data_IF_427184276914
#
_entry.id   IF_427184276914
#
_cell.length_a   1.000
_cell.length_b   1.000
_cell.length_c   1.000
_cell.angle_alpha   90.00
_cell.angle_beta   90.00
_cell.angle_gamma   90.00
#
_symmetry.space_group_name_H-M   'P 1'
#
loop_
_entity.id
_entity.type
_entity.pdbx_description
1 polymer ?
#
# COMPACT_ATOMS: atom_id res chain seq x y z
N UNK A 1 -11.16 24.70 2.63
CA UNK A 1 -10.28 23.69 2.31
C UNK A 1 -10.54 22.89 1.12
N UNK A 2 -9.81 21.78 0.63
CA UNK A 2 -10.00 21.41 0.14
C UNK A 2 -10.57 19.87 -0.04
N UNK A 3 -10.39 19.47 1.48
CA UNK A 3 -10.66 18.03 1.84
C UNK A 3 -11.28 18.61 3.40
N UNK A 4 -11.81 17.98 4.56
CA UNK A 4 -11.95 17.94 5.91
C UNK A 4 -12.53 17.10 6.58
N UNK A 5 -11.86 16.75 7.65
CA UNK A 5 -12.49 15.72 8.25
C UNK A 5 -12.42 16.28 10.44
N UNK A 6 -13.16 15.91 10.88
CA UNK A 6 -13.59 15.71 12.19
C UNK A 6 -12.71 14.73 13.10
N UNK A 7 -11.76 15.06 14.00
CA UNK A 7 -10.83 14.54 14.59
C UNK A 7 -11.76 14.23 15.79
N UNK A 8 -11.53 12.64 16.74
CA UNK A 8 -12.04 12.28 18.16
C UNK A 8 -11.10 13.60 18.90
N UNK A 9 -11.66 13.60 20.31
CA UNK A 9 -10.75 14.51 21.03
C UNK A 9 -9.49 13.28 21.60
N UNK A 10 -8.77 13.80 21.90
CA UNK A 10 -7.27 12.75 22.10
C UNK A 10 -6.79 13.40 23.15
N UNK A 11 -6.18 12.21 23.92
CA UNK A 11 -5.69 12.95 25.08
C UNK A 11 -3.61 12.82 25.12
N UNK A 12 -3.04 13.45 25.91
CA UNK A 12 -2.06 13.00 25.75
C UNK A 12 -1.16 11.79 25.23
N UNK A 13 -0.48 11.21 24.62
CA UNK A 13 -0.13 10.42 23.66
C UNK A 13 -1.48 9.14 22.69
N UNK A 14 -2.50 9.99 22.93
CA UNK A 14 -3.43 8.92 22.10
C UNK A 14 -2.75 9.58 20.16
N UNK A 15 -3.06 8.87 19.15
CA UNK A 15 -2.93 9.55 17.84
C UNK A 15 -4.62 9.22 17.54
N UNK A 16 -5.02 9.69 16.40
CA UNK A 16 -5.97 9.65 15.50
C UNK A 16 -5.61 9.20 14.28
N UNK A 17 -6.23 8.45 13.45
CA UNK A 17 -6.14 8.90 11.69
C UNK A 17 -7.35 8.95 10.67
N UNK A 18 -7.32 10.21 10.00
CA UNK A 18 -8.77 10.20 9.29
C UNK A 18 -8.22 9.72 7.89
N UNK A 19 -9.28 9.68 7.14
CA UNK A 19 -8.87 9.82 5.42
C UNK A 19 -9.56 10.81 4.91
N UNK A 20 -9.35 11.83 4.23
CA UNK A 20 -9.71 12.45 3.19
C UNK A 20 -9.70 12.15 2.12
N UNK A 21 -10.86 12.46 1.21
CA UNK A 21 -11.03 11.86 -0.14
C UNK A 21 -10.21 13.94 -0.60
N UNK A 22 -9.76 13.65 -1.87
CA UNK A 22 -9.27 15.07 -2.81
C UNK A 22 -9.80 15.50 -3.58
N UNK A 23 -10.09 15.81 -4.22
CA UNK A 23 -10.78 15.70 -5.83
C UNK A 23 -9.89 16.03 -7.18
N UNK A 24 -8.45 15.51 -6.75
CA UNK A 24 -7.33 15.79 -7.56
C UNK A 24 -6.28 14.61 -6.75
N UNK A 25 -5.58 14.09 -8.11
CA UNK A 25 -4.18 13.27 -7.62
C UNK A 25 -2.86 13.85 -8.96
N UNK A 26 -2.79 14.94 -8.32
CA UNK A 26 -1.67 15.78 -9.38
C UNK A 26 -0.27 16.20 -8.74
N UNK A 27 -0.55 15.98 -7.85
CA UNK A 27 1.26 15.93 -7.33
C UNK A 27 1.27 17.38 -6.81
N UNK A 28 0.06 18.18 -6.69
CA UNK A 28 0.01 19.82 -6.21
C UNK A 28 0.11 19.65 -4.69
N UNK A 29 0.98 20.44 -4.23
CA UNK A 29 1.52 20.91 -2.78
C UNK A 29 0.32 21.29 -2.06
N UNK A 30 0.21 20.16 -1.08
CA UNK A 30 -1.11 20.30 -0.38
C UNK A 30 -0.34 20.88 1.42
N UNK A 31 -1.31 21.36 2.11
CA UNK A 31 -0.82 21.90 3.66
C UNK A 31 -1.47 21.09 4.13
N UNK A 32 -1.51 20.89 5.51
CA UNK A 32 -2.65 20.05 6.70
C UNK A 32 -2.07 21.13 7.88
N UNK A 33 -3.85 21.80 7.83
CA UNK A 33 -3.77 22.36 9.38
C UNK A 33 -4.80 21.81 10.20
N UNK A 34 -4.69 22.00 11.21
CA UNK A 34 -5.68 21.57 12.59
C UNK A 34 -6.30 22.32 12.50
N UNK A 35 -7.40 22.96 12.70
CA UNK A 35 -8.31 23.73 14.35
C UNK A 35 -9.66 23.15 14.88
N UNK A 36 -9.42 23.84 15.63
CA UNK A 36 -10.87 23.71 16.92
C UNK A 36 -11.37 23.48 16.37
N UNK A 37 -12.87 22.78 17.32
CA UNK A 37 -14.52 23.48 16.43
C UNK A 37 -15.10 24.86 15.98
N UNK A 38 -14.31 25.91 17.10
CA UNK A 38 -14.93 27.16 16.68
C UNK A 38 -13.78 27.59 15.41
N UNK A 39 -13.00 26.83 14.72
CA UNK A 39 -12.40 27.71 13.84
C UNK A 39 -10.66 28.06 14.36
N UNK A 40 -10.68 27.88 15.31
CA UNK A 40 -9.80 28.83 15.83
C UNK A 40 -8.04 27.07 15.68
N UNK A 41 -7.20 28.23 14.84
CA UNK A 41 -6.17 26.70 13.94
C UNK A 41 -5.40 26.86 15.67
N UNK A 42 -4.88 25.38 15.11
CA UNK A 42 -4.26 24.85 16.23
C UNK A 42 -2.60 24.79 15.66
N UNK A 43 -1.35 25.17 16.47
CA UNK A 43 -0.30 25.31 15.77
C UNK A 43 0.47 23.92 15.84
N UNK A 44 0.95 23.52 13.96
CA UNK A 44 1.84 22.38 14.56
C UNK A 44 2.88 22.15 14.73
N UNK A 45 3.01 21.36 15.79
CA UNK A 45 4.80 21.59 16.33
C UNK A 45 5.84 20.77 15.98
N UNK A 46 6.81 21.39 15.59
CA UNK A 46 7.98 20.72 15.10
C UNK A 46 9.12 20.46 16.38
N UNK A 47 10.37 20.20 15.76
CA UNK A 47 11.16 20.02 16.85
C UNK A 47 11.34 20.61 17.98
N UNK A 48 11.21 19.91 18.99
CA UNK A 48 11.22 20.65 20.61
C UNK A 48 9.85 21.11 21.14
N UNK A 49 8.87 21.08 19.96
CA UNK A 49 7.59 21.49 20.38
C UNK A 49 7.55 23.41 20.08
N UNK A 50 8.62 23.04 19.06
CA UNK A 50 8.68 24.77 18.22
C UNK A 50 7.19 24.63 17.94
N UNK A 51 6.61 26.11 17.31
CA UNK A 51 5.83 25.86 16.51
C UNK A 51 6.19 26.27 15.23
N UNK A 52 5.56 25.37 14.23
CA UNK A 52 6.03 25.48 12.65
C UNK A 52 4.36 25.64 12.13
N UNK A 53 4.67 26.22 10.37
CA UNK A 53 3.88 27.00 9.59
C UNK A 53 2.55 25.33 9.10
N UNK A 54 2.43 24.77 9.46
CA UNK A 54 1.29 23.24 9.40
C UNK A 54 2.38 22.53 9.22
N UNK A 55 1.49 21.60 8.42
CA UNK A 55 2.45 20.17 8.08
C UNK A 55 2.27 20.81 6.15
N UNK A 56 3.50 20.53 5.74
CA UNK A 56 3.36 20.08 4.41
C UNK A 56 3.62 18.74 3.51
N UNK A 57 2.83 19.01 2.75
CA UNK A 57 2.92 17.43 1.39
C UNK A 57 2.52 18.07 0.41
N UNK A 58 2.01 16.86 -0.75
CA UNK A 58 1.79 16.74 -1.72
C UNK A 58 0.07 16.13 -1.92
N UNK A 59 -0.12 16.13 -2.96
CA UNK A 59 -1.76 15.62 -2.87
C UNK A 59 -0.95 13.91 -3.62
N UNK A 60 -1.42 12.75 -3.49
CA UNK A 60 -0.86 11.76 -4.37
C UNK A 60 -1.25 11.94 -5.95
N UNK A 61 -0.02 11.15 -6.43
CA UNK A 61 -0.22 11.30 -7.92
C UNK A 61 -1.37 10.22 -8.11
N UNK A 62 -1.73 10.08 -9.31
CA UNK A 62 -2.53 8.46 -10.15
C UNK A 62 -1.66 7.75 -9.72
N UNK A 63 -2.32 6.33 -9.44
CA UNK A 63 -2.13 4.88 -9.36
C UNK A 63 -0.96 5.29 -7.93
N UNK A 64 -0.36 6.16 -7.32
CA UNK A 64 0.12 6.26 -6.13
C UNK A 64 -0.98 5.51 -5.08
N UNK A 65 -0.44 4.86 -3.96
CA UNK A 65 -1.19 3.50 -3.22
C UNK A 65 -0.86 4.45 -1.42
N UNK A 66 -1.64 4.12 -0.50
CA UNK A 66 -1.25 3.67 0.44
C UNK A 66 -1.51 2.88 1.31
N UNK A 67 -1.47 1.61 1.18
CA UNK A 67 -1.67 0.58 1.98
C UNK A 67 -1.24 -0.01 3.65
N UNK A 68 -1.72 0.70 4.72
CA UNK A 68 -1.07 0.03 5.61
C UNK A 68 -1.22 -1.79 5.78
N UNK A 69 -0.27 -2.30 6.34
CA UNK A 69 -0.43 -4.14 6.33
C UNK A 69 -0.06 -4.39 7.97
N UNK A 70 -0.75 -4.62 8.83
CA UNK A 70 -0.48 -5.27 10.11
C UNK A 70 -0.17 -4.16 11.07
N UNK A 71 0.66 -2.59 10.73
CA UNK A 71 0.91 -1.59 11.20
C UNK A 71 2.33 -2.15 10.93
N UNK A 72 3.25 -2.68 10.21
CA UNK A 72 4.30 -3.18 10.42
C UNK A 72 5.10 -2.44 8.89
N UNK A 73 4.18 -2.58 7.89
CA UNK A 73 4.76 -2.10 6.14
C UNK A 73 3.18 -1.36 5.65
N UNK A 74 3.74 -0.43 4.75
CA UNK A 74 2.45 -0.23 3.79
C UNK A 74 2.98 -0.52 2.53
N UNK A 75 2.05 -0.92 1.48
CA UNK A 75 2.18 -1.38 0.36
C UNK A 75 2.02 0.05 -0.72
N UNK A 76 3.08 0.52 -1.53
CA UNK A 76 3.11 2.10 -1.81
C UNK A 76 2.71 2.24 -3.52
N UNK A 77 2.54 1.34 -3.96
CA UNK A 77 2.53 1.23 -5.36
C UNK A 77 3.36 -0.19 -5.95
N UNK A 78 2.84 -0.23 -7.30
CA UNK A 78 4.16 -0.67 -8.13
C UNK A 78 4.97 -0.43 -8.72
N UNK A 79 6.30 -0.70 -9.02
CA UNK A 79 7.07 -0.46 -9.81
C UNK A 79 7.32 -0.99 -11.22
N UNK A 80 7.29 -0.08 -12.20
CA UNK A 80 7.14 -0.37 -13.37
C UNK A 80 6.55 -1.38 -14.09
N UNK A 81 5.18 -1.58 -13.79
CA UNK A 81 4.22 -2.91 -14.25
C UNK A 81 4.56 -2.81 -16.01
N UNK A 82 4.50 -4.43 -15.99
CA UNK A 82 4.64 -4.19 -17.84
C UNK A 82 3.41 -3.97 -17.95
N UNK A 83 3.11 -3.54 -19.41
CA UNK A 83 2.25 -2.80 -19.81
C UNK A 83 1.37 -4.07 -20.28
N UNK A 84 1.82 -5.57 -20.55
CA UNK A 84 0.98 -6.57 -20.65
C UNK A 84 1.63 -7.78 -20.51
N UNK A 85 1.23 -8.86 -19.91
CA UNK A 85 1.60 -10.11 -19.41
C UNK A 85 1.45 -10.68 -20.59
N UNK A 86 1.56 -12.04 -20.99
CA UNK A 86 2.07 -13.28 -22.07
C UNK A 86 1.61 -14.60 -21.46
N UNK A 87 0.56 -15.13 -21.68
CA UNK A 87 0.98 -16.55 -21.62
C UNK A 87 2.15 -17.51 -21.82
N UNK A 88 2.36 -17.89 -20.95
CA UNK A 88 3.58 -19.06 -21.33
C UNK A 88 4.96 -18.27 -21.06
N UNK A 89 4.82 -16.98 -20.49
CA UNK A 89 5.78 -16.16 -20.48
C UNK A 89 5.92 -15.31 -18.81
N UNK A 90 6.89 -15.11 -18.34
CA UNK A 90 7.46 -14.37 -16.73
C UNK A 90 6.37 -13.01 -17.01
N UNK A 91 5.65 -12.32 -16.40
CA UNK A 91 5.18 -10.87 -16.18
C UNK A 91 6.43 -10.53 -14.51
N UNK A 92 7.00 -9.59 -14.65
CA UNK A 92 7.94 -9.18 -13.86
C UNK A 92 6.69 -8.18 -12.63
N UNK A 93 6.59 -8.49 -11.58
CA UNK A 93 5.52 -7.52 -10.77
C UNK A 93 6.70 -7.56 -9.50
N UNK A 94 6.55 -5.87 -9.62
CA UNK A 94 7.25 -4.97 -8.65
C UNK A 94 6.70 -4.10 -7.48
N UNK A 95 5.73 -5.07 -6.25
CA UNK A 95 5.52 -4.52 -5.31
C UNK A 95 6.38 -3.38 -4.97
N UNK A 96 6.07 -1.86 -3.95
CA UNK A 96 6.96 -1.29 -3.24
C UNK A 96 6.20 -1.20 -2.15
N UNK A 97 7.30 -1.62 -0.88
CA UNK A 97 7.10 -1.56 0.22
C UNK A 97 7.59 -0.07 1.44
N UNK A 98 6.84 0.76 2.15
CA UNK A 98 7.37 1.24 3.23
C UNK A 98 7.63 0.53 4.32
N UNK A 99 8.75 0.19 5.26
CA UNK A 99 9.00 -0.17 6.85
C UNK A 99 8.36 0.89 7.54
N UNK A 100 7.18 1.25 8.28
CA UNK A 100 6.63 1.50 9.34
C UNK A 100 7.42 1.61 10.89
N UNK A 101 7.79 0.21 10.87
CA UNK A 101 8.78 0.00 12.26
C UNK A 101 10.05 -0.56 11.85
N UNK A 102 10.85 -0.97 12.45
CA UNK A 102 11.47 -2.02 12.45
C UNK A 102 11.16 -3.11 12.10
N UNK A 103 11.12 -4.26 11.70
CA UNK A 103 10.44 -5.89 11.47
C UNK A 103 10.81 -6.54 12.04
N UNK A 104 10.61 -7.26 12.99
CA UNK A 104 10.66 -8.02 14.03
C UNK A 104 9.91 -9.65 13.36
N UNK A 105 9.37 -9.35 11.79
CA UNK A 105 8.44 -10.50 11.80
C UNK A 105 9.37 -11.37 10.64
N UNK A 106 9.16 -12.42 9.64
CA UNK A 106 9.82 -12.43 8.47
C UNK A 106 8.89 -13.12 7.49
N UNK A 107 8.04 -12.25 6.93
CA UNK A 107 6.99 -11.68 6.40
C UNK A 107 7.33 -12.86 4.98
N UNK A 108 6.53 -13.20 4.03
CA UNK A 108 6.31 -13.37 2.82
C UNK A 108 5.62 -12.69 2.05
N UNK A 109 6.00 -12.33 0.68
CA UNK A 109 4.72 -11.68 -0.21
C UNK A 109 4.49 -12.46 -1.35
N UNK A 110 3.16 -12.85 -1.48
CA UNK A 110 2.40 -13.32 -2.23
C UNK A 110 2.20 -12.24 -3.73
N UNK A 111 1.89 -12.11 -4.83
CA UNK A 111 2.03 -11.06 -5.57
C UNK A 111 1.11 -12.60 -6.86
N UNK A 112 0.14 -11.61 -7.66
CA UNK A 112 -0.48 -12.33 -8.82
C UNK A 112 -1.14 -11.65 -9.57
N UNK A 113 -1.89 -12.54 -10.84
CA UNK A 113 -2.94 -12.41 -11.42
C UNK A 113 -4.74 -12.48 -11.28
N UNK A 114 -5.35 -12.12 -11.17
CA UNK A 114 -6.39 -12.46 -10.66
C UNK A 114 -8.20 -12.37 -12.00
N UNK A 115 -8.46 -12.66 -12.05
CA UNK A 115 -9.93 -12.82 -13.05
C UNK A 115 -11.11 -13.81 -12.57
N UNK A 116 -11.81 -12.59 -11.79
CA UNK A 116 -12.96 -13.12 -10.92
C UNK A 116 -14.24 -13.53 -11.22
N UNK A 117 -14.60 -12.82 -12.36
CA UNK A 117 -15.23 -13.00 -13.86
C UNK A 117 -14.91 -14.49 -14.33
N UNK A 118 -14.15 -15.13 -14.24
CA UNK A 118 -13.52 -16.25 -14.80
C UNK A 118 -13.67 -16.87 -13.70
N UNK A 119 -13.68 -17.04 -12.30
CA UNK A 119 -12.85 -17.75 -11.11
C UNK A 119 -11.32 -18.27 -11.27
N UNK A 120 -10.46 -17.34 -12.13
CA UNK A 120 -9.42 -17.90 -11.93
C UNK A 120 -8.23 -16.81 -11.36
N UNK A 121 -7.29 -17.37 -10.86
CA UNK A 121 -6.04 -17.05 -9.81
C UNK A 121 -4.92 -17.70 -10.26
N UNK A 122 -3.75 -17.08 -9.89
CA UNK A 122 -2.57 -17.50 -10.42
C UNK A 122 -1.58 -16.13 -9.74
N UNK A 123 -0.87 -16.99 -8.80
CA UNK A 123 0.31 -16.21 -7.63
C UNK A 123 1.66 -17.01 -7.82
N UNK A 124 2.49 -16.04 -7.22
CA UNK A 124 4.53 -16.93 -6.65
C UNK A 124 3.99 -15.72 -5.15
N UNK A 125 4.72 -16.79 -4.25
CA UNK A 125 4.86 -16.48 -3.20
C UNK A 125 6.70 -15.99 -2.84
N UNK A 126 6.84 -14.99 -2.21
CA UNK A 126 8.80 -14.78 -2.50
C UNK A 126 8.80 -14.43 -1.13
N UNK A 127 10.01 -14.19 0.00
CA UNK A 127 10.47 -13.30 0.63
C UNK A 127 11.08 -12.12 -0.02
N UNK A 128 10.94 -10.93 0.27
CA UNK A 128 11.03 -9.54 -0.74
C UNK A 128 12.59 -9.19 -1.26
N UNK A 129 12.00 -8.83 -1.92
CA UNK A 129 13.71 -8.70 -3.30
C UNK A 129 14.32 -10.11 -3.57
N UNK A 130 13.59 -10.68 -3.79
CA UNK A 130 14.13 -12.41 -4.41
C UNK A 130 14.99 -13.25 -3.30
N UNK A 131 14.39 -12.81 -1.71
CA UNK A 131 15.68 -13.13 -0.95
C UNK A 131 16.81 -11.95 -0.32
N UNK A 132 17.18 -11.36 -1.22
CA UNK A 132 18.17 -10.32 -1.21
C UNK A 132 17.84 -9.80 0.09
N UNK A 133 17.00 -8.58 0.40
CA UNK A 133 16.30 -8.35 1.35
C UNK A 133 15.24 -8.79 2.00
N UNK A 134 15.59 -9.69 3.00
CA UNK A 134 14.40 -9.95 4.26
C UNK A 134 14.04 -9.20 5.16
N UNK A 135 12.57 -9.67 5.40
CA UNK A 135 12.35 -8.14 6.04
C UNK A 135 12.54 -8.21 7.33
N UNK A 136 13.45 -8.94 8.54
CA UNK A 136 14.13 -9.21 9.43
C UNK A 136 15.07 -7.91 9.35
N UNK A 137 15.27 -7.72 7.99
CA UNK A 137 16.74 -6.76 7.62
C UNK A 137 16.09 -5.01 7.98
N UNK A 138 14.28 -5.11 7.67
CA UNK A 138 14.36 -3.54 7.47
C UNK A 138 13.88 -2.80 8.46
N UNK A 139 14.63 -1.61 8.47
CA UNK A 139 14.53 -0.23 9.64
C UNK A 139 12.96 0.17 9.55
N UNK A 140 12.68 1.41 9.85
CA UNK A 140 11.84 2.27 10.02
C UNK A 140 12.39 2.87 8.78
N UNK A 141 11.26 3.55 7.69
CA UNK A 141 11.36 4.33 6.72
C UNK A 141 12.52 3.88 5.12
N UNK A 142 12.62 2.47 5.52
CA UNK A 142 13.22 1.64 4.45
C UNK A 142 12.29 1.72 3.43
N UNK A 143 12.59 2.03 2.17
CA UNK A 143 11.34 1.63 1.08
C UNK A 143 12.44 0.60 0.06
N UNK A 144 11.63 -0.33 0.15
CA UNK A 144 12.09 -1.54 -0.82
C UNK A 144 10.98 -2.10 -1.94
N UNK A 145 11.88 -2.65 -2.78
CA UNK A 145 11.17 -2.68 -4.03
C UNK A 145 11.19 -4.30 -4.57
N UNK A 146 10.38 -4.98 -4.27
CA UNK A 146 9.57 -6.46 -4.06
C UNK A 146 9.48 -7.13 -5.69
N UNK A 147 10.71 -7.49 -6.21
CA UNK A 147 10.30 -7.98 -6.95
C UNK A 147 10.05 -9.67 -7.51
N UNK A 148 9.13 -10.00 -8.01
CA UNK A 148 8.59 -11.09 -8.21
C UNK A 148 8.34 -11.87 -9.80
N UNK A 149 8.90 -13.03 -9.84
CA UNK A 149 8.67 -13.26 -11.71
C UNK A 149 7.59 -14.62 -11.70
N UNK A 150 6.28 -13.81 -12.38
CA UNK A 150 4.91 -14.33 -12.17
C UNK A 150 5.37 -15.30 -13.08
N UNK A 151 5.47 -16.73 -13.89
CA UNK A 151 5.33 -17.34 -14.56
C UNK A 151 3.96 -18.18 -15.17
N UNK A 152 3.60 -17.22 -16.21
CA UNK A 152 2.09 -16.98 -16.36
C UNK A 152 2.34 -19.09 -17.14
N UNK A 153 1.15 -19.47 -17.02
CA UNK A 153 0.57 -20.70 -17.80
C UNK A 153 -0.03 -20.43 -19.25
N UNK A 154 0.33 -21.44 -19.93
CA UNK A 154 -0.22 -21.09 -21.39
C UNK A 154 -1.67 -21.02 -21.53
N UNK A 155 -2.36 -21.66 -20.73
CA UNK A 155 -3.96 -21.48 -20.91
C UNK A 155 -4.64 -20.14 -19.51
N UNK A 156 -3.51 -19.44 -19.73
CA UNK A 156 -4.10 -18.48 -18.72
C UNK A 156 -4.99 -17.50 -19.73
N UNK A 157 -6.69 -16.87 -19.06
CA UNK A 157 -7.19 -16.46 -19.71
C UNK A 157 -6.68 -14.46 -20.23
N UNK A 158 -7.12 -14.47 -21.68
CA UNK A 158 -6.55 -13.38 -21.88
C UNK A 158 -7.96 -12.19 -21.66
N UNK A 159 -7.10 -11.34 -21.57
CA UNK A 159 -8.22 -9.62 -21.11
C UNK A 159 -7.55 -8.83 -20.19
N UNK A 160 -8.39 -8.39 -19.70
CA UNK A 160 -8.09 -7.42 -18.12
C UNK A 160 -8.15 -8.20 -16.65
N UNK A 161 -6.86 -8.43 -16.62
CA UNK A 161 -6.63 -9.19 -15.36
C UNK A 161 -5.98 -7.93 -13.82
N UNK A 162 -6.39 -8.48 -12.80
CA UNK A 162 -6.23 -7.88 -11.33
C UNK A 162 -5.27 -7.74 -10.81
N UNK A 163 -4.08 -7.11 -10.64
CA UNK A 163 -3.09 -6.94 -9.71
C UNK A 163 -3.14 -7.46 -8.26
N UNK A 164 -2.86 -8.78 -7.94
CA UNK A 164 -3.30 -8.70 -6.40
C UNK A 164 -2.08 -9.13 -5.53
N UNK A 165 -2.00 -8.43 -4.15
CA UNK A 165 -0.75 -8.70 -3.30
C UNK A 165 -1.39 -9.29 -1.86
N UNK A 166 -0.74 -10.03 -1.24
CA UNK A 166 -0.76 -10.12 0.26
C UNK A 166 0.57 -9.95 0.56
N UNK A 167 0.41 -9.95 2.19
CA UNK A 167 1.59 -10.48 2.98
C UNK A 167 1.33 -10.95 4.15
N UNK A 168 2.01 -11.87 4.22
CA UNK A 168 1.56 -12.81 5.63
C UNK A 168 3.14 -13.14 6.23
N UNK A 169 3.28 -13.77 7.46
CA UNK A 169 4.56 -14.11 8.50
C UNK A 169 4.74 -15.23 7.82
N UNK A 170 5.75 -15.85 6.72
CA UNK A 170 6.02 -16.59 6.55
C UNK A 170 6.21 -18.21 7.78
N UNK A 171 6.46 -18.08 8.85
CA UNK A 171 6.33 -19.21 9.56
C UNK A 171 5.01 -19.72 9.82
N UNK A 172 4.39 -18.54 10.60
CA UNK A 172 2.91 -18.98 10.89
C UNK A 172 1.41 -19.17 9.64
N UNK A 173 2.16 -18.13 8.59
CA UNK A 173 0.82 -18.22 8.06
C UNK A 173 -0.35 -16.97 7.92
N UNK A 174 0.08 -16.23 9.08
CA UNK A 174 -0.40 -15.46 9.88
C UNK A 174 -0.45 -13.98 8.68
N UNK A 175 -1.64 -13.35 8.46
CA UNK A 175 -1.79 -12.52 7.35
C UNK A 175 -1.37 -11.31 8.12
N UNK A 176 -0.51 -10.47 7.41
CA UNK A 176 -0.68 -9.29 7.75
C UNK A 176 -1.72 -8.02 7.31
N UNK A 177 -3.05 -8.14 8.34
CA UNK A 177 -3.90 -7.67 7.65
C UNK A 177 -4.14 -6.27 7.18
N UNK A 178 -4.63 -5.78 6.18
CA UNK A 178 -5.29 -5.14 5.18
C UNK A 178 -5.68 -3.88 6.54
N UNK A 179 -4.96 -2.91 6.77
CA UNK A 179 -5.75 -1.88 7.46
C UNK A 179 -6.70 -0.59 7.32
N UNK A 180 -6.78 -0.48 5.83
CA UNK A 180 -7.97 0.59 5.28
C UNK A 180 -9.23 0.17 5.47
N UNK A 181 -9.85 0.69 5.65
CA UNK A 181 -11.27 0.26 6.58
C UNK A 181 -12.06 0.04 4.79
N UNK A 182 -11.71 0.92 3.80
CA UNK A 182 -12.53 1.17 2.95
C UNK A 182 -12.35 -0.22 1.88
N UNK A 183 -11.16 -0.59 1.82
CA UNK A 183 -10.39 -2.10 1.33
C UNK A 183 -11.56 -3.16 1.69
N UNK A 184 -10.93 -2.98 3.48
CA UNK A 184 -11.46 -4.12 4.56
C UNK A 184 -12.96 -4.68 4.03
N UNK A 185 -13.76 -3.32 4.40
CA UNK A 185 -15.32 -3.34 3.74
C UNK A 185 -15.49 -4.00 2.90
N UNK A 186 -14.67 -3.89 2.00
CA UNK A 186 -15.17 -4.81 0.33
C UNK A 186 -14.37 -6.12 -0.09
N UNK A 187 -14.28 -6.55 1.18
CA UNK A 187 -13.67 -7.76 1.40
C UNK A 187 -12.19 -8.06 0.83
N UNK A 188 -11.19 -7.11 1.06
CA UNK A 188 -9.80 -7.01 1.32
C UNK A 188 -9.35 -6.64 2.05
N UNK A 189 -9.48 -7.40 3.17
CA UNK A 189 -8.78 -7.38 4.24
C UNK A 189 -7.58 -8.23 4.92
N UNK A 190 -7.42 -9.10 3.98
CA UNK A 190 -5.86 -9.85 3.92
C UNK A 190 -5.14 -9.88 2.24
N UNK A 191 -6.00 -10.25 1.18
CA UNK A 191 -5.41 -9.73 -0.16
C UNK A 191 -6.15 -8.14 -0.71
N UNK A 192 -5.08 -7.70 -1.09
CA UNK A 192 -5.66 -6.32 -1.96
C UNK A 192 -5.63 -6.12 -2.85
N UNK A 193 -6.65 -5.63 -4.25
CA UNK A 193 -6.14 -5.32 -5.59
C UNK A 193 -4.94 -4.46 -5.68
N UNK A 194 -3.88 -4.31 -6.29
CA UNK A 194 -2.81 -3.49 -6.30
C UNK A 194 -3.02 -2.27 -7.81
N UNK A 195 -3.71 -3.57 -9.04
CA UNK A 195 -3.74 -2.72 -10.04
C UNK A 195 -4.73 -3.40 -10.73
N UNK A 196 -4.71 -3.36 -12.63
CA UNK A 196 -4.68 -4.15 -13.32
C UNK A 196 -3.48 -4.12 -14.38
N UNK A 197 -3.83 -5.37 -15.05
CA UNK A 197 -2.72 -5.90 -16.45
C UNK A 197 -3.70 -6.41 -17.35
N UNK A 198 -3.40 -6.10 -18.61
CA UNK A 198 -4.31 -6.99 -19.65
C UNK A 198 -2.65 -8.12 -19.65
N UNK A 199 -3.55 -9.43 -20.21
CA UNK A 199 -3.57 -10.60 -20.36
C UNK A 199 -3.46 -10.33 -21.81
N UNK A 200 -2.68 -10.83 -22.58
CA UNK A 200 -2.40 -11.04 -24.16
C UNK A 200 -3.17 -12.00 -24.37
N UNK A 201 -4.14 -12.37 -25.80
CA UNK A 201 -4.41 -13.79 -26.33
C UNK A 201 -3.50 -14.96 -26.68
#
# INVERSE_FOLDING_TARGET
AVAQAALPALQPGDGATVALDLPFADGKALRIEAARADGTALPALGAWHRAAGGVRGRAPAEGEHYVPLGGAMAFIGLADPPPMARPGSAAWLRPRFLALRPLALDASVSVGLARPDLGWEHKVDGTPALGAIPTLKWVRGWLVEDAHALSLPTEAPSGPAEITVAVYDAFTLAPLHVLDERLAREGQGIQFRAGTLEVAP
#
